data_IF_190705584724
#
_entry.id   IF_190705584724
#
_cell.length_a   1.000
_cell.length_b   1.000
_cell.length_c   1.000
_cell.angle_alpha   90.00
_cell.angle_beta   90.00
_cell.angle_gamma   90.00
#
_symmetry.space_group_name_H-M   'P 1'
#
loop_
_entity.id
_entity.type
_entity.pdbx_description
1 polymer ?
#
# COMPACT_ATOMS: atom_id res chain seq x y z
N UNK A 1 10.01 -8.35 13.15
CA UNK A 1 8.99 -7.75 12.65
C UNK A 1 8.33 -8.71 11.50
N UNK A 2 8.88 -7.26 9.87
CA UNK A 2 8.97 -7.52 8.62
C UNK A 2 9.03 -9.25 8.35
N UNK A 3 10.07 -9.45 8.99
CA UNK A 3 10.86 -11.06 8.70
C UNK A 3 9.89 -12.50 8.98
N UNK A 4 8.47 -11.95 9.68
CA UNK A 4 7.69 -12.63 10.13
C UNK A 4 6.49 -12.75 9.83
N UNK A 5 6.28 -12.12 8.85
CA UNK A 5 4.83 -11.47 7.78
C UNK A 5 5.15 -12.46 7.01
N UNK A 6 3.51 -13.26 6.36
CA UNK A 6 3.52 -13.68 5.55
C UNK A 6 3.96 -12.90 4.23
N UNK A 7 4.65 -14.13 3.12
CA UNK A 7 5.13 -13.48 2.03
C UNK A 7 4.30 -13.20 1.07
N UNK A 8 2.99 -12.90 1.06
CA UNK A 8 1.90 -12.78 0.43
C UNK A 8 1.56 -11.27 0.98
N UNK A 9 0.89 -11.32 2.14
CA UNK A 9 0.88 -9.89 2.52
C UNK A 9 1.87 -8.80 2.60
N UNK A 10 3.14 -9.21 2.75
CA UNK A 10 4.24 -8.66 2.40
C UNK A 10 4.51 -7.52 1.21
N UNK A 11 4.29 -8.27 -0.22
CA UNK A 11 4.28 -8.03 -1.44
C UNK A 11 3.21 -7.22 -1.50
N UNK A 12 2.20 -7.56 -1.28
CA UNK A 12 0.96 -6.66 -1.50
C UNK A 12 0.54 -5.69 -0.57
N UNK A 13 1.34 -5.07 0.18
CA UNK A 13 1.72 -4.00 0.69
C UNK A 13 2.95 -3.46 0.24
N UNK A 14 3.96 -3.34 -0.47
CA UNK A 14 5.13 -3.51 -1.04
C UNK A 14 4.12 -2.73 -2.26
N UNK A 15 3.87 -3.60 -3.05
CA UNK A 15 3.06 -2.61 -4.42
C UNK A 15 1.71 -1.35 -3.88
N UNK A 16 0.79 -1.68 -2.79
CA UNK A 16 0.31 -0.60 -2.69
C UNK A 16 0.72 0.20 -1.84
N UNK A 17 1.66 0.17 -1.79
CA UNK A 17 2.85 1.53 -0.61
C UNK A 17 3.35 2.42 -1.99
N UNK A 18 3.74 1.33 -2.97
CA UNK A 18 4.42 2.06 -4.00
C UNK A 18 3.32 2.98 -4.75
N UNK A 19 2.32 2.56 -4.91
CA UNK A 19 1.72 2.91 -5.78
C UNK A 19 0.76 4.38 -4.51
N UNK A 20 0.90 4.27 -3.48
CA UNK A 20 0.19 5.67 -2.94
C UNK A 20 0.93 6.70 -2.89
N UNK A 21 2.05 6.47 -2.40
CA UNK A 21 3.31 7.03 -2.50
C UNK A 21 4.03 7.83 -3.63
N UNK A 22 4.44 6.95 -4.38
CA UNK A 22 5.01 7.40 -5.75
C UNK A 22 4.43 7.38 -7.38
N UNK A 23 3.43 6.36 -7.28
CA UNK A 23 2.66 6.29 -8.57
C UNK A 23 1.63 6.28 -8.80
N UNK A 24 1.05 7.90 -8.42
CA UNK A 24 -0.28 8.27 -8.93
C UNK A 24 -1.10 8.23 -10.02
N UNK A 25 -0.47 6.94 -11.16
CA UNK A 25 -1.46 6.47 -11.73
C UNK A 25 -2.80 6.21 -11.28
N UNK A 26 -2.96 5.47 -10.58
CA UNK A 26 -4.01 4.81 -9.59
C UNK A 26 -4.55 5.83 -8.22
N UNK A 27 -5.47 5.78 -8.14
CA UNK A 27 -6.04 6.44 -7.05
C UNK A 27 -5.37 5.54 -5.45
N UNK A 28 -5.20 6.22 -4.54
CA UNK A 28 -4.94 5.49 -3.14
C UNK A 28 -6.01 4.85 -3.03
N UNK A 29 -7.43 5.23 -3.01
CA UNK A 29 -7.86 4.43 -2.36
C UNK A 29 -8.40 3.61 -3.39
N UNK A 30 -8.86 3.25 -4.28
CA UNK A 30 -8.62 1.94 -5.30
C UNK A 30 -7.54 1.52 -5.12
N UNK A 31 -6.21 1.68 -5.28
CA UNK A 31 -4.94 0.60 -4.86
C UNK A 31 -5.03 0.22 -3.34
N UNK A 32 -5.73 0.99 -2.30
CA UNK A 32 -6.19 -0.01 -1.12
C UNK A 32 -7.15 -0.95 -1.47
N UNK A 33 -8.29 -0.34 -1.96
CA UNK A 33 -9.16 -1.26 -2.28
C UNK A 33 -8.80 -2.55 -2.85
N UNK A 34 -8.26 -2.64 -3.71
CA UNK A 34 -7.35 -3.91 -4.49
C UNK A 34 -6.53 -4.66 -4.15
N UNK A 35 -5.60 -4.16 -2.90
CA UNK A 35 -4.66 -4.32 -1.88
C UNK A 35 -5.54 -5.72 -1.07
N UNK A 36 -6.49 -4.91 -0.76
CA UNK A 36 -7.67 -5.57 0.15
C UNK A 36 -8.11 -7.02 -0.49
N UNK A 37 -8.90 -7.04 -1.30
CA UNK A 37 -9.17 -7.46 -2.41
C UNK A 37 -7.86 -9.05 -2.85
N UNK A 38 -7.19 -8.66 -2.86
CA UNK A 38 -5.62 -9.99 -2.85
C UNK A 38 -5.45 -10.98 -2.08
N UNK A 39 -5.76 -9.51 -0.81
CA UNK A 39 -5.59 -9.86 0.37
C UNK A 39 -6.53 -11.49 0.79
N UNK A 40 -8.00 -10.82 0.30
CA UNK A 40 -8.93 -12.24 0.61
C UNK A 40 -8.87 -12.99 0.25
N UNK A 41 -8.17 -12.54 -1.48
CA UNK A 41 -7.87 -14.18 -2.60
C UNK A 41 -6.83 -15.11 -2.16
N UNK A 42 -5.88 -14.29 -1.64
CA UNK A 42 -4.72 -15.09 -1.60
C UNK A 42 -4.12 -15.28 -0.11
N UNK A 43 -4.18 -14.28 1.06
CA UNK A 43 -4.03 -14.30 2.28
C UNK A 43 -4.76 -15.25 3.36
N UNK A 44 -4.21 -14.87 4.30
CA UNK A 44 -5.02 -15.82 5.09
C UNK A 44 -6.26 -14.73 5.68
N UNK A 45 -6.72 -15.61 6.95
CA UNK A 45 -8.37 -14.93 7.04
C UNK A 45 -8.00 -13.48 8.09
N UNK A 46 -6.93 -13.43 7.92
CA UNK A 46 -6.86 -11.77 8.98
C UNK A 46 -5.99 -11.35 8.20
N UNK A 47 -5.63 -11.43 7.14
CA UNK A 47 -4.90 -10.31 5.63
C UNK A 47 -5.62 -9.08 5.35
N UNK A 48 -6.76 -9.23 4.99
CA UNK A 48 -7.35 -8.62 4.48
C UNK A 48 -7.70 -7.28 5.20
N UNK A 49 -8.19 -7.46 7.01
CA UNK A 49 -8.31 -6.66 7.74
C UNK A 49 -6.82 -5.98 8.31
N UNK A 50 -5.88 -6.39 8.33
CA UNK A 50 -4.42 -6.30 8.58
C UNK A 50 -3.65 -4.89 7.21
N UNK A 51 -4.18 -5.69 6.33
CA UNK A 51 -3.49 -4.95 5.27
C UNK A 51 -4.50 -3.43 5.04
N UNK A 52 -5.80 -3.72 5.32
CA UNK A 52 -6.57 -1.99 5.32
C UNK A 52 -6.36 -1.60 6.38
N UNK A 53 -5.49 -1.93 7.69
CA UNK A 53 -5.42 -0.71 8.59
C UNK A 53 -4.13 -0.70 8.33
N UNK A 54 -2.79 -1.20 7.85
CA UNK A 54 -1.72 -0.45 7.66
C UNK A 54 -1.85 0.28 6.53
N UNK A 55 -2.53 -0.10 5.47
CA UNK A 55 -2.13 1.04 3.96
C UNK A 55 -3.47 2.02 4.30
N UNK A 56 -4.73 2.25 5.38
CA UNK A 56 -5.35 3.49 5.91
C UNK A 56 -4.53 4.35 6.67
N UNK A 57 -3.53 4.02 7.42
CA UNK A 57 -2.25 4.48 8.29
C UNK A 57 -1.93 5.34 7.51
N UNK A 58 -0.70 4.68 6.39
CA UNK A 58 -0.27 5.14 4.92
C UNK A 58 -0.77 5.90 4.00
N UNK A 59 -2.30 5.62 4.29
CA UNK A 59 -2.78 6.94 3.15
C UNK A 59 -2.78 8.42 4.18
N UNK A 60 -3.73 8.46 5.22
CA UNK A 60 -3.41 9.24 6.10
C UNK A 60 -2.24 9.75 6.24
N UNK A 61 -1.22 9.37 6.84
CA UNK A 61 -0.09 9.94 6.86
C UNK A 61 0.25 10.84 5.31
N UNK A 62 0.32 10.33 4.15
CA UNK A 62 0.66 10.98 3.03
C UNK A 62 -0.12 11.81 3.10
N UNK A 63 -1.43 12.35 2.89
CA UNK A 63 -2.18 13.18 2.94
C UNK A 63 -1.81 14.36 4.18
N UNK A 64 -0.87 14.15 4.84
CA UNK A 64 -0.13 15.55 6.20
C UNK A 64 0.96 15.57 5.83
N UNK A 65 1.92 14.81 5.17
CA UNK A 65 3.32 14.99 5.35
C UNK A 65 3.34 14.40 3.18
N UNK A 66 2.80 15.67 2.16
CA UNK A 66 3.28 15.08 1.24
C UNK A 66 4.70 14.49 0.93
N UNK A 67 5.10 13.21 0.40
CA UNK A 67 6.59 13.02 0.25
C UNK A 67 6.97 14.40 -0.96
N UNK A 68 8.03 14.81 -0.70
CA UNK A 68 8.72 15.65 -1.97
C UNK A 68 8.81 14.37 -3.03
N UNK A 69 8.13 14.85 -4.00
CA UNK A 69 8.46 14.30 -5.16
C UNK A 69 9.76 14.38 -5.77
N UNK A 70 10.92 13.30 -5.65
CA UNK A 70 11.76 13.38 -6.29
C UNK A 70 11.99 14.28 -7.69
N UNK A 71 12.25 15.08 -7.96
CA UNK A 71 12.58 16.04 -9.06
C UNK A 71 12.15 15.31 -10.29
N UNK A 72 11.58 15.30 -10.67
CA UNK A 72 11.54 15.13 -12.59
C UNK A 72 12.56 15.53 -13.37
N UNK A 73 13.71 15.47 -13.03
CA UNK A 73 15.17 15.21 -13.98
C UNK A 73 14.50 14.19 -14.77
N UNK A 74 14.26 14.34 -15.81
CA UNK A 74 15.10 14.63 -17.39
C UNK A 74 14.32 15.20 -17.91
N UNK A 75 14.74 16.83 -18.06
CA UNK A 75 14.08 17.36 -19.51
C UNK A 75 14.14 16.79 -20.59
#
# INVERSE_FOLDING_TARGET
PLQQMARIDKNILRLAIYEILFNNTVPAKAAINEAVELAKQFGSDTSSRFINGVLGTIFNRAQQQPIPKAESEVK
#
